data_IF_574313497953
#
_entry.id   IF_574313497953
#
_cell.length_a   1.000
_cell.length_b   1.000
_cell.length_c   1.000
_cell.angle_alpha   90.00
_cell.angle_beta   90.00
_cell.angle_gamma   90.00
#
_symmetry.space_group_name_H-M   'P 1'
#
loop_
_entity.id
_entity.type
_entity.pdbx_description
1 polymer ?
#
# COMPACT_ATOMS: atom_id res chain seq x y z
N UNK A 1 -9.33 -23.38 3.08
CA UNK A 1 -8.67 -21.91 4.15
C UNK A 1 -9.12 -21.05 2.38
N UNK A 2 -9.31 -20.16 2.99
CA UNK A 2 -9.67 -18.92 1.90
C UNK A 2 -8.44 -18.10 2.05
N UNK A 3 -8.29 -17.81 0.72
CA UNK A 3 -7.19 -16.47 0.59
C UNK A 3 -7.63 -15.13 1.02
N UNK A 4 -6.97 -14.48 1.09
CA UNK A 4 -7.15 -13.28 1.69
C UNK A 4 -6.59 -12.30 0.25
N UNK A 5 -7.85 -11.39 -0.15
CA UNK A 5 -7.82 -10.81 -1.66
C UNK A 5 -6.75 -9.70 -1.06
N UNK A 6 -6.16 -9.37 -1.89
CA UNK A 6 -5.32 -8.29 -2.02
C UNK A 6 -6.20 -7.19 -3.04
N UNK A 7 -4.95 -5.65 -2.69
CA UNK A 7 -4.82 -4.94 -3.63
C UNK A 7 -5.21 -5.31 -4.91
N UNK A 8 -6.03 -4.58 -5.51
CA UNK A 8 -6.82 -4.35 -7.24
C UNK A 8 -7.91 -5.57 -7.16
N UNK A 9 -8.44 -6.16 -6.32
CA UNK A 9 -9.54 -7.00 -6.52
C UNK A 9 -10.59 -6.31 -6.67
N UNK A 10 -11.26 -6.40 -7.44
CA UNK A 10 -12.32 -5.49 -7.41
C UNK A 10 -13.36 -5.10 -6.29
N UNK A 11 -13.60 -7.26 -5.58
CA UNK A 11 -14.14 -6.71 -4.44
C UNK A 11 -14.22 -6.09 -3.19
N UNK A 12 -12.91 -5.45 -2.83
CA UNK A 12 -12.34 -4.62 -2.10
C UNK A 12 -12.27 -3.36 -1.64
N UNK A 13 -13.52 -3.28 -3.28
CA UNK A 13 -13.92 -1.52 -3.06
C UNK A 13 -15.18 -1.91 -3.96
N UNK A 14 -16.03 -2.56 -3.32
CA UNK A 14 -17.48 -2.65 -3.36
C UNK A 14 -18.15 -2.99 -2.08
N UNK A 15 -19.19 -2.21 -2.20
CA UNK A 15 -20.01 -2.43 -0.68
C UNK A 15 -20.51 -3.96 -0.82
N UNK A 16 -20.57 -4.14 0.34
CA UNK A 16 -21.12 -5.74 0.23
C UNK A 16 -22.55 -5.54 0.57
N UNK A 17 -22.91 -7.10 0.45
CA UNK A 17 -24.37 -7.26 0.56
C UNK A 17 -24.97 -7.57 2.06
N UNK A 18 -26.23 -6.78 2.50
CA UNK A 18 -26.19 -7.30 4.26
C UNK A 18 -26.91 -8.91 4.28
N UNK A 19 -26.79 -9.52 5.44
CA UNK A 19 -26.79 -10.39 5.47
C UNK A 19 -28.05 -10.81 6.19
N UNK A 20 -28.97 -11.36 5.59
CA UNK A 20 -30.36 -11.78 5.54
C UNK A 20 -31.02 -13.00 6.48
N UNK A 21 -29.65 -14.14 6.42
CA UNK A 21 -29.94 -15.57 6.59
C UNK A 21 -28.90 -15.92 7.52
N UNK A 22 -29.21 -16.12 8.77
CA UNK A 22 -28.71 -16.85 9.87
C UNK A 22 -28.13 -18.36 10.21
N UNK A 23 -27.54 -18.50 8.93
CA UNK A 23 -27.45 -20.31 8.89
C UNK A 23 -25.98 -20.84 9.67
N UNK A 24 -25.58 -22.14 10.13
CA UNK A 24 -24.69 -22.76 10.02
C UNK A 24 -23.60 -22.51 8.79
N UNK A 25 -23.87 -22.28 7.89
CA UNK A 25 -22.80 -21.60 6.79
C UNK A 25 -22.36 -20.21 7.37
N UNK A 26 -23.57 -19.62 7.65
CA UNK A 26 -22.36 -18.31 8.14
C UNK A 26 -21.84 -18.39 9.67
N UNK A 27 -21.79 -19.52 10.35
CA UNK A 27 -21.26 -19.11 11.38
C UNK A 27 -19.16 -20.18 11.09
N UNK A 28 -19.97 -20.97 10.69
CA UNK A 28 -18.78 -21.62 9.83
C UNK A 28 -17.50 -20.76 8.58
N UNK A 29 -18.32 -19.75 8.01
CA UNK A 29 -17.93 -18.68 7.54
C UNK A 29 -16.88 -17.70 8.08
N UNK A 30 -17.75 -17.19 9.86
CA UNK A 30 -17.08 -16.48 10.96
C UNK A 30 -15.96 -17.24 11.42
N UNK A 31 -16.00 -18.48 11.64
CA UNK A 31 -14.57 -19.19 12.25
C UNK A 31 -13.66 -19.61 10.92
N UNK A 32 -14.09 -19.41 9.82
CA UNK A 32 -12.87 -19.45 9.18
C UNK A 32 -12.30 -18.42 8.60
N UNK A 33 -12.92 -17.08 8.62
CA UNK A 33 -12.14 -15.52 9.04
C UNK A 33 -11.65 -15.24 9.71
N UNK A 34 -12.16 -16.14 11.42
CA UNK A 34 -11.39 -15.95 12.25
C UNK A 34 -9.86 -16.39 12.10
N UNK A 35 -9.96 -18.00 11.83
CA UNK A 35 -8.38 -18.69 11.53
C UNK A 35 -7.54 -17.96 10.32
N UNK A 36 -8.63 -17.77 9.38
CA UNK A 36 -7.39 -16.45 8.66
C UNK A 36 -7.01 -15.31 9.33
N UNK A 37 -7.49 -14.67 9.58
CA UNK A 37 -6.73 -13.84 10.35
C UNK A 37 -5.70 -14.24 11.39
N UNK A 38 -6.11 -14.63 12.41
CA UNK A 38 -4.96 -15.31 13.31
C UNK A 38 -3.71 -16.04 12.31
N UNK A 39 -3.62 -16.40 11.51
CA UNK A 39 -2.52 -16.92 10.35
C UNK A 39 -1.79 -16.34 9.84
N UNK A 40 -2.39 -14.98 9.44
CA UNK A 40 -1.59 -13.72 9.15
C UNK A 40 -1.59 -12.48 10.18
N UNK A 41 -2.01 -13.20 11.48
CA UNK A 41 -1.46 -12.33 12.83
C UNK A 41 -2.35 -10.58 12.64
N UNK A 42 -3.45 -10.42 12.00
CA UNK A 42 -4.38 -9.87 11.70
C UNK A 42 -5.29 -9.44 13.10
N UNK A 43 -6.32 -8.29 13.07
CA UNK A 43 -6.86 -7.86 15.00
C UNK A 43 -8.42 -7.99 13.99
N UNK A 44 -8.81 -8.14 13.03
CA UNK A 44 -9.67 -7.78 12.13
C UNK A 44 -9.71 -8.04 10.65
N UNK A 45 -10.81 -9.12 10.23
CA UNK A 45 -11.20 -9.35 8.88
C UNK A 45 -12.73 -9.13 8.59
N UNK A 46 -12.90 -8.40 7.31
CA UNK A 46 -13.88 -8.48 6.52
C UNK A 46 -14.22 -9.41 5.53
N UNK A 47 -15.41 -10.27 5.51
CA UNK A 47 -15.51 -10.89 4.68
C UNK A 47 -15.57 -10.88 3.17
N UNK A 48 -15.62 -9.47 2.57
CA UNK A 48 -15.14 -9.21 1.06
C UNK A 48 -13.22 -9.61 1.19
N UNK A 49 -13.12 -9.53 1.88
CA UNK A 49 -11.71 -9.84 2.28
C UNK A 49 -11.19 -11.02 1.88
N UNK A 50 -12.13 -12.04 1.59
CA UNK A 50 -12.14 -13.41 1.41
C UNK A 50 -11.91 -13.25 -0.12
N UNK A 51 -13.19 -12.67 -0.60
CA UNK A 51 -14.13 -12.87 -2.25
C UNK A 51 -15.70 -13.31 -1.24
N UNK A 52 -15.93 -12.91 -0.06
CA UNK A 52 -17.05 -13.24 0.14
C UNK A 52 -18.46 -11.49 -0.07
N UNK A 53 -19.37 -11.83 -0.21
CA UNK A 53 -19.90 -10.45 -1.29
C UNK A 53 -21.19 -10.72 0.47
N UNK A 54 -20.93 -10.55 1.60
CA UNK A 54 -21.64 -10.26 2.69
C UNK A 54 -20.95 -9.37 3.55
N UNK A 55 -22.37 -8.53 4.37
CA UNK A 55 -21.89 -7.41 5.58
C UNK A 55 -21.47 -8.39 6.93
N UNK A 56 -20.78 -9.21 6.89
CA UNK A 56 -19.77 -9.61 7.91
C UNK A 56 -18.39 -9.20 8.20
N UNK A 57 -18.22 -8.68 9.59
CA UNK A 57 -17.22 -9.00 10.11
C UNK A 57 -16.77 -9.82 11.28
N UNK A 58 -15.28 -9.86 11.07
CA UNK A 58 -15.20 -10.29 12.67
C UNK A 58 -13.23 -9.28 13.19
N UNK A 59 -13.56 -9.90 14.46
CA UNK A 59 -12.48 -8.98 15.35
C UNK A 59 -11.64 -9.72 16.64
N UNK A 60 -10.80 -9.56 17.00
CA UNK A 60 -9.94 -10.27 18.05
C UNK A 60 -8.98 -9.49 18.30
N UNK A 61 -8.27 -9.13 19.51
CA UNK A 61 -7.06 -8.88 19.82
C UNK A 61 -6.74 -9.57 21.17
N UNK A 62 -5.42 -10.31 21.26
CA UNK A 62 -4.77 -11.16 22.63
C UNK A 62 -3.44 -10.37 22.59
N UNK A 63 -3.21 -9.55 23.71
CA UNK A 63 -2.20 -8.71 24.09
C UNK A 63 -0.95 -9.68 24.23
N UNK A 64 0.22 -9.59 23.67
CA UNK A 64 1.10 -10.24 24.30
C UNK A 64 1.65 -10.54 25.56
N UNK A 65 1.97 -11.41 25.82
CA UNK A 65 2.13 -11.58 27.51
C UNK A 65 3.09 -10.33 28.23
N UNK A 66 3.70 -9.42 27.64
CA UNK A 66 4.63 -8.33 28.43
C UNK A 66 3.54 -7.02 28.04
N UNK A 67 2.80 -6.81 27.08
CA UNK A 67 2.16 -5.97 27.13
C UNK A 67 0.38 -5.49 27.80
N UNK A 68 1.11 -4.56 29.31
CA UNK A 68 0.57 -4.37 30.44
C UNK A 68 -0.92 -3.36 29.92
N UNK A 69 -0.72 -2.50 29.07
CA UNK A 69 -1.26 -1.76 28.54
C UNK A 69 -2.37 -1.51 27.49
N UNK A 70 -1.97 -2.72 26.57
CA UNK A 70 -3.22 -3.46 26.03
C UNK A 70 -4.20 -3.91 26.66
N UNK A 71 -5.68 -3.71 26.40
CA UNK A 71 -6.37 -4.66 26.61
C UNK A 71 -6.76 -6.01 25.82
N UNK A 72 -7.41 -6.91 26.25
CA UNK A 72 -7.89 -8.17 25.10
C UNK A 72 -9.30 -7.82 24.35
N UNK A 73 -8.93 -7.89 23.37
CA UNK A 73 -10.54 -8.05 22.58
C UNK A 73 -11.18 -9.56 22.16
N UNK A 74 -12.36 -9.83 23.22
CA UNK A 74 -12.39 -11.52 23.05
C UNK A 74 -12.77 -11.62 21.05
N UNK A 75 -12.87 -12.99 20.78
CA UNK A 75 -13.40 -12.51 19.18
C UNK A 75 -15.11 -12.29 19.23
N UNK A 76 -15.02 -11.44 18.43
CA UNK A 76 -16.14 -11.35 18.03
C UNK A 76 -16.98 -11.42 16.69
N UNK A 77 -17.74 -11.76 16.44
CA UNK A 77 -18.17 -11.82 14.79
C UNK A 77 -19.96 -10.86 14.64
N UNK A 78 -19.70 -9.93 14.38
CA UNK A 78 -20.56 -8.59 13.32
C UNK A 78 -20.78 -9.25 12.31
N UNK A 79 -22.86 -8.91 11.95
CA UNK A 79 -23.20 -9.03 10.93
C UNK A 79 -23.47 -8.18 10.56
N UNK A 80 -24.25 -6.85 9.63
CA UNK A 80 -24.76 -5.66 9.19
C UNK A 80 -24.49 -4.65 10.13
N UNK A 81 -23.19 -4.34 9.94
CA UNK A 81 -22.34 -3.99 11.36
C UNK A 81 -22.22 -2.05 10.69
N UNK A 82 -23.29 -1.57 11.29
CA UNK A 82 -23.10 0.25 10.56
C UNK A 82 -22.39 1.01 11.63
N UNK A 83 -21.67 2.13 11.51
CA UNK A 83 -21.43 3.43 12.16
C UNK A 83 -22.40 3.99 12.67
N UNK A 84 -23.04 4.20 13.98
CA UNK A 84 -24.19 4.88 13.85
C UNK A 84 -23.72 6.75 14.96
N UNK A 85 -22.96 6.74 15.40
CA UNK A 85 -22.37 7.29 16.43
C UNK A 85 -20.88 7.57 16.00
N UNK A 86 -20.25 8.91 15.91
CA UNK A 86 -18.73 9.14 16.07
C UNK A 86 -18.41 10.19 17.12
N UNK A 87 -17.17 10.20 17.79
CA UNK A 87 -16.40 10.83 18.87
C UNK A 87 -16.41 12.42 17.68
N UNK A 88 -16.39 13.44 18.46
CA UNK A 88 -15.89 14.46 18.09
C UNK A 88 -14.07 14.37 17.67
N UNK A 89 -13.47 14.59 18.73
CA UNK A 89 -12.24 13.83 19.12
C UNK A 89 -11.98 13.01 18.09
N UNK A 90 -10.69 12.80 17.82
CA UNK A 90 -9.72 12.17 16.77
C UNK A 90 -8.48 11.87 17.24
N UNK A 91 -7.88 10.79 16.66
CA UNK A 91 -6.40 10.56 16.85
C UNK A 91 -5.99 9.85 15.52
N UNK A 92 -5.15 10.07 15.53
CA UNK A 92 -3.91 9.41 13.95
C UNK A 92 -3.10 8.55 14.83
N UNK A 93 -3.08 7.47 14.11
CA UNK A 93 -2.52 6.32 14.49
C UNK A 93 -2.13 5.46 13.15
N UNK A 94 -0.91 5.04 13.12
CA UNK A 94 -0.30 3.68 12.08
C UNK A 94 -1.59 2.67 12.07
N UNK A 95 -2.06 2.56 10.71
CA UNK A 95 -2.85 1.61 10.36
C UNK A 95 -1.91 0.57 9.18
N UNK A 96 -2.04 -0.65 8.98
CA UNK A 96 -2.23 -1.57 7.93
C UNK A 96 -3.21 -2.54 7.53
N UNK A 97 -3.32 -3.05 6.68
CA UNK A 97 -4.16 -3.85 6.12
C UNK A 97 -3.93 -5.22 5.60
N UNK A 98 -4.70 -6.55 5.69
CA UNK A 98 -4.34 -7.74 5.52
C UNK A 98 -4.61 -7.53 3.64
N UNK A 99 -5.52 -7.03 3.44
CA UNK A 99 -5.09 -6.63 2.21
C UNK A 99 -4.92 -5.86 0.94
N UNK A 100 -3.47 -5.07 2.28
CA UNK A 100 -2.81 -4.00 1.52
C UNK A 100 -1.66 -4.61 2.25
N UNK A 101 -0.90 -5.96 2.13
CA UNK A 101 0.25 -6.39 3.11
C UNK A 101 1.62 -5.91 2.91
N UNK A 102 2.16 -5.08 3.94
CA UNK A 102 3.65 -4.56 4.11
C UNK A 102 3.69 -2.82 3.36
N UNK A 103 1.59 -2.60 3.50
CA UNK A 103 1.87 -0.78 3.67
C UNK A 103 1.17 -0.83 5.14
N UNK A 104 1.90 0.55 5.40
CA UNK A 104 1.54 1.23 6.96
C UNK A 104 1.37 2.88 6.83
N UNK A 105 -0.15 3.33 7.20
CA UNK A 105 -0.14 4.78 6.87
C UNK A 105 -0.73 5.15 8.22
N UNK A 106 -0.20 6.41 8.18
CA UNK A 106 -1.22 7.34 9.28
C UNK A 106 -2.24 8.14 9.08
N UNK A 107 -3.42 7.19 9.49
CA UNK A 107 -4.85 7.19 9.35
C UNK A 107 -5.67 8.17 10.72
N UNK A 108 -6.35 9.02 10.27
CA UNK A 108 -6.88 9.98 11.36
C UNK A 108 -8.28 9.70 11.57
N UNK A 109 -8.66 8.94 12.71
CA UNK A 109 -10.28 8.47 12.68
C UNK A 109 -10.59 9.28 14.31
N UNK A 110 -11.92 9.02 14.44
CA UNK A 110 -12.56 9.50 15.77
C UNK A 110 -12.51 8.54 16.65
N UNK A 111 -11.68 8.82 17.81
CA UNK A 111 -11.33 7.67 19.15
C UNK A 111 -12.61 7.37 19.82
N UNK A 112 -13.42 7.36 19.49
CA UNK A 112 -14.68 6.18 19.95
C UNK A 112 -15.96 6.61 19.07
N UNK A 113 -16.93 5.18 18.94
CA UNK A 113 -17.95 4.85 17.64
C UNK A 113 -18.65 4.38 18.46
N UNK A 114 -20.01 4.53 18.11
CA UNK A 114 -21.30 3.41 18.29
C UNK A 114 -21.04 2.49 17.23
N UNK A 115 -21.29 0.79 17.19
CA UNK A 115 -21.91 0.20 16.13
C UNK A 115 -23.48 -0.16 16.36
N UNK A 116 -24.03 -0.44 15.53
CA UNK A 116 -25.10 -0.87 15.58
C UNK A 116 -24.73 -2.50 14.44
N UNK A 117 -24.94 -3.79 15.16
CA UNK A 117 -24.76 -4.59 14.55
C UNK A 117 -25.89 -5.87 14.72
N UNK A 118 -25.95 -7.08 14.21
CA UNK A 118 -26.09 -8.29 14.62
C UNK A 118 -25.36 -9.26 14.89
N UNK A 119 -25.70 -9.85 16.02
CA UNK A 119 -24.98 -11.67 15.95
C UNK A 119 -25.24 -12.63 15.04
N UNK A 120 -24.59 -13.22 14.80
CA UNK A 120 -24.37 -14.85 13.77
C UNK A 120 -25.98 -15.77 14.23
N UNK A 121 -26.80 -15.11 14.98
CA UNK A 121 -28.54 -15.37 15.29
C UNK A 121 -29.06 -14.65 14.76
N UNK A 122 -28.44 -13.43 14.28
CA UNK A 122 -29.44 -12.22 13.43
C UNK A 122 -29.90 -11.56 14.88
N UNK A 123 -29.45 -11.57 15.53
CA UNK A 123 -30.07 -10.83 17.50
C UNK A 123 -29.61 -9.36 17.24
N UNK A 124 -29.72 -8.46 17.47
CA UNK A 124 -29.45 -7.12 17.40
C UNK A 124 -28.80 -6.81 18.40
N UNK A 125 -27.26 -5.98 17.81
CA UNK A 125 -26.37 -5.54 18.99
C UNK A 125 -25.95 -3.93 19.09
N UNK A 126 -25.89 -3.26 20.19
CA UNK A 126 -25.24 -2.06 19.93
C UNK A 126 -23.88 -2.05 20.78
N UNK A 127 -22.56 -1.27 20.33
CA UNK A 127 -21.47 -1.74 20.84
C UNK A 127 -20.77 -0.05 20.70
N UNK A 128 -20.61 -0.29 22.11
CA UNK A 128 -19.71 1.49 22.12
C UNK A 128 -18.47 1.18 22.36
N UNK A 129 -17.41 2.05 21.47
CA UNK A 129 -16.32 0.81 21.71
C UNK A 129 -15.46 2.95 21.59
N UNK A 130 -14.20 2.69 22.21
CA UNK A 130 -12.91 3.48 22.38
C UNK A 130 -11.31 2.73 22.01
N UNK A 131 -10.58 3.73 21.84
CA UNK A 131 -9.58 3.39 21.54
C UNK A 131 -9.13 2.25 20.38
N UNK A 132 -8.76 1.09 20.37
CA UNK A 132 -8.22 0.45 19.65
C UNK A 132 -9.35 -0.17 19.34
N UNK A 133 -10.35 -0.54 19.87
CA UNK A 133 -11.44 -1.74 19.52
C UNK A 133 -12.35 -0.80 18.70
N UNK A 134 -12.10 0.58 18.64
CA UNK A 134 -13.06 1.59 17.83
C UNK A 134 -12.07 1.98 16.73
N UNK A 135 -10.96 1.66 16.80
CA UNK A 135 -9.96 2.00 15.22
C UNK A 135 -10.61 0.57 14.42
N UNK A 136 -10.61 -0.92 15.14
CA UNK A 136 -10.40 -2.00 14.37
C UNK A 136 -11.88 -1.81 13.64
N UNK A 137 -13.07 -1.72 15.17
CA UNK A 137 -14.27 -1.64 14.03
C UNK A 137 -14.79 -0.66 12.92
N UNK A 138 -13.73 0.28 13.26
CA UNK A 138 -14.30 1.47 12.06
C UNK A 138 -12.91 1.12 10.60
N UNK A 139 -11.69 0.77 10.58
CA UNK A 139 -11.52 -0.41 9.60
C UNK A 139 -12.54 -1.31 8.65
N UNK A 140 -12.86 -2.11 9.77
CA UNK A 140 -13.42 -3.10 9.30
C UNK A 140 -14.86 -3.10 8.70
N UNK A 141 -15.64 -1.98 9.77
CA UNK A 141 -16.56 -1.41 8.73
C UNK A 141 -16.31 -0.60 7.19
N UNK A 142 -15.70 0.20 7.54
CA UNK A 142 -14.88 0.76 6.21
C UNK A 142 -14.85 -0.71 4.89
N UNK A 143 -13.81 -1.43 5.05
CA UNK A 143 -14.13 -2.65 3.97
C UNK A 143 -15.13 -3.08 3.67
N UNK A 144 -16.48 -3.44 4.43
CA UNK A 144 -17.69 -3.51 4.49
C UNK A 144 -18.05 -2.41 3.12
N UNK A 145 -17.90 -1.28 3.47
CA UNK A 145 -18.21 -0.17 2.64
C UNK A 145 -17.55 -0.20 0.90
N UNK A 146 -17.12 -1.32 0.97
CA UNK A 146 -15.63 -0.84 -0.13
C UNK A 146 -14.61 -0.03 -0.10
N UNK A 147 -13.87 0.50 1.25
CA UNK A 147 -13.70 1.73 1.91
C UNK A 147 -11.99 1.37 2.41
N UNK A 148 -10.82 1.64 1.49
CA UNK A 148 -9.48 1.37 2.42
C UNK A 148 -8.96 2.15 3.50
N UNK A 149 -8.23 1.97 4.64
CA UNK A 149 -7.79 2.49 5.14
C UNK A 149 -6.83 3.99 4.40
N UNK A 150 -6.11 3.47 3.05
CA UNK A 150 -5.68 4.46 2.54
C UNK A 150 -6.50 5.34 2.08
N UNK A 151 -7.67 5.49 2.14
CA UNK A 151 -8.59 6.53 1.57
C UNK A 151 -9.04 7.52 2.47
N UNK A 152 -8.20 7.08 4.17
CA UNK A 152 -8.37 7.91 5.63
C UNK A 152 -6.73 8.17 5.83
N UNK A 153 -6.15 7.88 4.71
CA UNK A 153 -4.62 8.41 5.08
C UNK A 153 -3.84 9.30 4.65
N UNK A 154 -2.85 10.25 5.75
CA UNK A 154 -2.59 11.30 5.97
C UNK A 154 -1.56 11.44 4.39
N UNK A 155 -1.94 12.41 3.68
CA UNK A 155 -0.78 12.80 2.82
C UNK A 155 -1.06 11.77 1.42
N UNK A 156 -1.83 10.77 1.28
CA UNK A 156 -2.89 10.26 0.10
C UNK A 156 -3.81 11.40 -0.32
N UNK A 157 -3.48 12.14 -1.43
CA UNK A 157 -4.90 12.47 -2.16
C UNK A 157 -5.90 11.13 -2.59
N UNK A 158 -6.87 11.41 -1.74
CA UNK A 158 -7.72 10.43 -2.16
C UNK A 158 -8.70 10.50 -3.44
N UNK A 159 -8.11 9.26 -4.08
CA UNK A 159 -8.01 8.65 -5.47
C UNK A 159 -8.79 7.50 -5.21
N UNK A 160 -9.91 7.52 -5.24
CA UNK A 160 -10.65 6.20 -5.10
C UNK A 160 -11.06 5.65 -6.55
N UNK A 161 -10.61 5.93 -7.77
CA UNK A 161 -10.97 5.72 -9.14
C UNK A 161 -9.63 5.95 -10.27
N UNK A 162 -8.17 6.46 -10.03
CA UNK A 162 -7.42 6.37 -11.41
C UNK A 162 -7.17 5.14 -11.94
N UNK A 163 -8.07 4.47 -12.15
CA UNK A 163 -7.95 3.56 -13.32
C UNK A 163 -7.40 3.69 -15.09
N UNK A 164 -7.33 5.08 -15.13
CA UNK A 164 -6.91 5.95 -16.13
C UNK A 164 -5.76 5.70 -17.45
N UNK A 165 -4.46 4.73 -16.24
CA UNK A 165 -3.54 4.62 -16.98
C UNK A 165 -2.88 3.35 -16.28
N UNK A 166 -2.75 2.23 -17.07
CA UNK A 166 -1.70 1.06 -16.67
C UNK A 166 -0.67 1.30 -16.19
N UNK A 167 0.23 1.12 -14.98
CA UNK A 167 1.35 1.75 -14.61
C UNK A 167 2.28 0.52 -14.84
N UNK A 168 3.51 0.90 -15.67
CA UNK A 168 4.61 -0.23 -14.95
C UNK A 168 5.74 0.32 -13.97
N UNK A 169 5.76 0.00 -13.12
CA UNK A 169 6.83 0.44 -11.78
C UNK A 169 8.12 0.22 -12.33
N UNK A 170 8.79 0.76 -12.22
CA UNK A 170 10.81 0.46 -12.12
C UNK A 170 11.59 1.15 -10.91
N UNK A 171 11.87 0.34 -10.45
CA UNK A 171 12.68 0.42 -9.32
C UNK A 171 13.41 -0.80 -8.56
N UNK A 172 14.12 -0.63 -7.55
CA UNK A 172 15.21 -1.58 -7.03
C UNK A 172 15.27 -1.58 -5.44
N UNK A 173 15.71 -0.80 -5.41
CA UNK A 173 16.28 0.15 -4.07
C UNK A 173 14.82 0.33 -2.60
N UNK A 174 15.33 1.00 -1.51
CA UNK A 174 14.57 0.87 -0.33
C UNK A 174 13.58 2.55 -1.16
N UNK A 175 14.46 3.49 -1.74
CA UNK A 175 13.72 4.47 -1.81
C UNK A 175 12.75 4.62 -3.43
N UNK A 176 12.66 3.49 -4.43
CA UNK A 176 11.72 3.20 -5.04
C UNK A 176 10.76 2.26 -4.52
N UNK A 177 11.02 1.70 -3.58
CA UNK A 177 9.83 0.69 -2.49
C UNK A 177 8.78 2.25 -2.22
N UNK A 178 9.20 2.92 -1.57
CA UNK A 178 8.71 4.05 -0.90
C UNK A 178 7.93 4.54 -1.94
N UNK A 179 8.19 4.68 -3.19
CA UNK A 179 7.29 5.75 -4.34
C UNK A 179 6.62 4.92 -5.32
N UNK A 180 6.81 3.26 -4.94
CA UNK A 180 5.93 1.92 -4.94
C UNK A 180 4.64 1.80 -4.23
N UNK A 181 4.71 2.06 -3.00
CA UNK A 181 4.08 2.25 -1.66
C UNK A 181 2.95 3.68 -2.17
N UNK A 182 3.64 4.78 -2.23
CA UNK A 182 2.82 5.74 -2.47
C UNK A 182 2.36 5.91 -3.68
N UNK A 183 2.22 5.10 -5.07
CA UNK A 183 1.65 5.11 -5.99
C UNK A 183 0.41 3.76 -5.62
N UNK A 184 0.65 2.81 -5.04
CA UNK A 184 0.01 1.91 -4.41
C UNK A 184 -1.67 2.20 -3.43
N UNK A 185 -1.06 3.14 -3.06
CA UNK A 185 -1.66 3.93 -1.64
C UNK A 185 -2.47 4.64 -2.58
N UNK A 186 -2.38 5.54 -3.17
CA UNK A 186 -2.94 6.94 -3.99
C UNK A 186 -4.07 6.01 -5.08
N UNK A 187 -4.14 4.61 -4.63
CA UNK A 187 -5.15 3.89 -6.04
C UNK A 187 -4.68 4.07 -7.34
N UNK A 188 -3.56 3.88 -7.81
CA UNK A 188 -2.99 4.16 -9.16
C UNK A 188 -3.05 2.38 -9.26
N UNK A 189 -3.25 2.34 -10.77
CA UNK A 189 -3.33 1.25 -10.91
C UNK A 189 -1.93 -0.04 -11.61
N UNK A 190 -1.11 0.17 -11.04
CA UNK A 190 0.36 -0.52 -10.85
C UNK A 190 0.29 -2.20 -11.69
N UNK A 191 0.60 -2.14 -12.94
CA UNK A 191 -0.13 -3.58 -13.18
C UNK A 191 1.27 -4.66 -13.56
N UNK A 192 2.45 -3.58 -13.46
CA UNK A 192 3.63 -4.73 -13.30
C UNK A 192 5.12 -4.11 -12.77
N UNK A 193 5.80 -4.46 -12.13
CA UNK A 193 6.84 -4.16 -11.44
C UNK A 193 7.98 -4.53 -12.10
N UNK A 194 9.34 -3.76 -12.63
CA UNK A 194 9.99 -4.37 -13.63
C UNK A 194 11.16 -3.63 -12.41
N UNK A 195 12.42 -4.88 -11.93
CA UNK A 195 13.34 -4.54 -11.02
C UNK A 195 14.41 -5.27 -11.49
N UNK A 196 15.67 -5.22 -10.73
CA UNK A 196 16.68 -5.80 -11.13
C UNK A 196 17.02 -7.11 -10.41
N UNK A 197 17.67 -8.06 -11.26
CA UNK A 197 17.89 -9.29 -10.68
C UNK A 197 18.48 -9.23 -8.97
N UNK A 198 18.02 -10.46 -8.56
CA UNK A 198 18.82 -10.33 -6.82
C UNK A 198 20.08 -10.64 -6.93
N UNK A 199 20.89 -10.07 -6.61
CA UNK A 199 22.02 -9.58 -5.63
C UNK A 199 22.65 -10.69 -5.26
N UNK A 200 24.14 -11.12 -4.53
CA UNK A 200 24.62 -11.77 -3.56
C UNK A 200 25.18 -10.36 -2.61
N UNK A 201 24.50 -10.77 -1.48
CA UNK A 201 24.94 -9.69 -0.60
C UNK A 201 25.76 -10.43 0.42
N UNK A 202 26.58 -9.62 1.24
CA UNK A 202 27.86 -9.92 2.27
C UNK A 202 29.14 -10.86 1.53
N UNK A 203 29.37 -11.66 2.93
CA UNK A 203 29.96 -13.10 2.39
C UNK A 203 29.15 -14.07 2.34
N UNK A 204 29.29 -14.97 1.00
CA UNK A 204 29.08 -16.14 1.00
C UNK A 204 27.60 -16.17 0.16
N UNK A 205 26.90 -16.89 0.04
CA UNK A 205 26.43 -17.38 -1.17
C UNK A 205 24.90 -16.98 -1.22
N UNK A 206 24.86 -16.37 -0.35
CA UNK A 206 23.28 -15.49 0.02
C UNK A 206 22.89 -14.55 -0.73
N UNK A 207 21.74 -14.97 -1.64
CA UNK A 207 21.03 -13.98 -2.48
C UNK A 207 20.16 -12.83 -1.49
N UNK A 208 19.86 -11.43 -2.02
CA UNK A 208 19.40 -10.52 -1.58
C UNK A 208 17.93 -10.26 -2.68
N UNK A 209 16.81 -10.19 -2.39
CA UNK A 209 15.66 -10.23 -3.17
C UNK A 209 16.29 -8.30 -3.36
N UNK A 210 15.63 -7.36 -4.28
CA UNK A 210 15.42 -6.10 -4.34
C UNK A 210 13.89 -5.94 -3.76
N UNK A 211 14.14 -4.31 -2.52
CA UNK A 211 12.98 -4.74 -1.81
C UNK A 211 11.67 -3.92 -2.54
N UNK A 212 11.71 -3.62 -3.58
CA UNK A 212 10.67 -3.54 -4.15
C UNK A 212 10.30 -4.68 -4.89
N UNK A 213 10.77 -5.90 -5.36
CA UNK A 213 10.47 -7.38 -5.23
C UNK A 213 9.87 -8.12 -4.23
N UNK A 214 10.12 -7.77 -3.25
CA UNK A 214 9.72 -8.13 -1.97
C UNK A 214 7.92 -7.24 -1.48
N UNK A 215 8.19 -5.89 -1.93
CA UNK A 215 6.88 -5.62 -1.51
C UNK A 215 5.77 -5.88 -2.55
N UNK A 216 6.36 -6.12 -4.14
CA UNK A 216 5.26 -6.36 -5.36
C UNK A 216 4.96 -7.60 -5.07
N UNK A 217 5.86 -8.49 -4.49
CA UNK A 217 5.15 -10.03 -3.98
C UNK A 217 3.97 -10.38 -3.19
N UNK A 218 4.18 -9.59 -1.81
CA UNK A 218 3.27 -9.07 -1.07
C UNK A 218 1.85 -9.08 -1.50
N UNK A 219 2.08 -8.09 -2.59
CA UNK A 219 1.00 -7.58 -3.22
C UNK A 219 0.17 -8.03 -4.25
N UNK A 220 1.01 -9.61 -4.15
CA UNK A 220 0.82 -10.16 -5.35
C UNK A 220 0.72 -9.36 -7.08
N UNK A 221 1.28 -8.35 -7.35
CA UNK A 221 1.77 -7.21 -8.09
C UNK A 221 3.03 -8.47 -9.23
N UNK A 222 2.52 -8.34 -10.52
CA UNK A 222 3.82 -9.07 -11.51
C UNK A 222 4.66 -8.32 -11.33
N UNK A 223 5.82 -9.48 -11.05
CA UNK A 223 7.52 -8.58 -11.17
C UNK A 223 7.98 -9.34 -11.84
N UNK A 224 8.54 -8.69 -12.61
CA UNK A 224 9.50 -9.10 -13.62
C UNK A 224 10.78 -8.62 -13.76
N UNK A 225 11.86 -9.40 -13.74
CA UNK A 225 13.19 -9.04 -13.64
C UNK A 225 14.30 -9.36 -14.96
N UNK A 226 14.12 -8.55 -16.38
CA UNK A 226 14.59 -8.37 -17.46
C UNK A 226 16.17 -8.63 -16.92
N UNK A 227 17.37 -9.38 -17.85
CA UNK A 227 19.16 -9.43 -17.33
C UNK A 227 19.22 -8.80 -18.19
N UNK A 228 19.38 -7.76 -19.39
CA UNK A 228 19.62 -7.04 -19.91
C UNK A 228 18.68 -5.53 -20.75
N UNK A 229 18.98 -4.94 -21.71
CA UNK A 229 18.01 -3.62 -21.89
C UNK A 229 17.15 -4.01 -23.29
N UNK A 230 17.77 -4.77 -23.38
CA UNK A 230 16.73 -5.57 -25.26
C UNK A 230 15.38 -6.19 -24.47
N UNK A 231 15.62 -6.77 -23.31
CA UNK A 231 14.34 -7.48 -22.76
C UNK A 231 13.26 -6.55 -22.48
N UNK A 232 13.75 -5.38 -22.04
CA UNK A 232 13.29 -4.23 -21.27
C UNK A 232 11.78 -3.49 -22.31
N UNK A 233 12.18 -3.18 -23.57
CA UNK A 233 11.33 -3.08 -24.83
C UNK A 233 10.52 -3.94 -25.17
N UNK A 234 10.41 -5.73 -24.83
CA UNK A 234 9.96 -6.41 -25.26
C UNK A 234 8.88 -6.65 -23.89
N UNK A 235 9.03 -6.42 -22.92
CA UNK A 235 8.45 -6.66 -21.80
C UNK A 235 7.43 -5.33 -21.80
N UNK A 236 7.44 -4.47 -22.09
CA UNK A 236 7.02 -2.85 -22.44
C UNK A 236 6.04 -3.40 -23.37
N UNK A 237 6.12 -3.90 -24.39
CA UNK A 237 5.71 -4.00 -25.37
C UNK A 237 4.69 -5.06 -25.57
N UNK A 238 4.94 -6.34 -24.87
CA UNK A 238 3.84 -7.08 -23.82
C UNK A 238 2.75 -6.44 -23.27
N UNK A 239 3.14 -5.63 -21.96
CA UNK A 239 2.59 -5.34 -21.40
C UNK A 239 1.54 -3.63 -21.78
N UNK A 240 1.79 -3.13 -22.74
CA UNK A 240 1.49 -2.00 -23.39
C UNK A 240 0.85 -1.34 -22.59
N UNK A 241 1.52 -0.19 -21.62
CA UNK A 241 1.33 0.42 -20.75
C UNK A 241 0.90 1.97 -21.24
N UNK A 242 0.01 2.68 -20.17
CA UNK A 242 -0.09 3.76 -20.39
C UNK A 242 0.84 4.93 -20.34
N UNK A 243 1.95 4.55 -19.10
CA UNK A 243 2.58 5.24 -18.33
C UNK A 243 3.66 4.46 -17.69
N UNK A 244 4.81 4.78 -17.42
CA UNK A 244 6.32 4.12 -16.82
C UNK A 244 6.49 4.90 -15.78
N UNK A 245 6.60 4.74 -14.54
CA UNK A 245 7.16 5.40 -13.92
C UNK A 245 8.52 4.91 -13.51
N UNK A 246 9.39 5.45 -13.07
CA UNK A 246 10.90 4.77 -12.87
C UNK A 246 11.08 5.77 -11.35
N UNK A 247 11.78 4.53 -10.92
CA UNK A 247 12.77 5.67 -9.51
C UNK A 247 13.60 4.44 -9.54
N UNK A 248 14.84 4.98 -9.29
CA UNK A 248 16.01 4.47 -8.41
C UNK A 248 16.72 3.16 -9.34
N UNK A 249 16.87 2.86 -10.32
CA UNK A 249 16.61 1.64 -11.93
C UNK A 249 17.77 1.72 -12.39
N UNK A 250 19.07 0.70 -12.22
CA UNK A 250 20.06 0.57 -12.61
C UNK A 250 20.39 0.88 -14.37
N UNK A 251 19.44 0.30 -15.23
CA UNK A 251 19.48 0.31 -16.37
C UNK A 251 19.10 1.27 -16.91
N UNK A 252 19.25 1.54 -18.37
CA UNK A 252 19.17 2.68 -18.95
C UNK A 252 17.94 2.11 -19.96
N UNK A 253 17.14 3.20 -20.17
CA UNK A 253 16.03 2.42 -20.71
C UNK A 253 16.19 2.80 -22.14
N UNK A 254 16.29 1.73 -23.38
CA UNK A 254 16.19 2.40 -24.83
C UNK A 254 15.06 3.57 -25.42
N UNK A 255 15.70 4.06 -26.11
CA UNK A 255 14.84 5.31 -26.98
C UNK A 255 13.36 4.55 -27.31
N UNK A 256 13.66 3.57 -27.70
CA UNK A 256 12.00 2.87 -28.26
C UNK A 256 11.47 2.63 -27.18
N UNK A 257 11.53 2.00 -26.19
CA UNK A 257 11.05 1.52 -24.39
C UNK A 257 10.74 2.80 -24.11
N UNK A 258 10.83 4.32 -24.33
CA UNK A 258 10.92 5.30 -23.66
C UNK A 258 9.06 5.89 -24.49
N UNK A 259 9.29 5.32 -25.59
CA UNK A 259 8.40 5.97 -26.58
C UNK A 259 7.15 4.96 -26.64
N UNK A 260 7.13 3.68 -26.00
CA UNK A 260 5.85 2.56 -25.84
C UNK A 260 4.78 3.18 -24.98
N UNK A 261 5.15 3.86 -23.68
CA UNK A 261 4.27 4.14 -23.25
C UNK A 261 2.99 5.14 -23.81
N UNK A 262 1.65 5.33 -24.06
CA UNK A 262 1.03 6.19 -24.16
C UNK A 262 0.65 7.56 -23.61
N UNK A 263 1.66 8.08 -22.36
CA UNK A 263 1.69 9.05 -21.99
C UNK A 263 3.41 9.70 -21.56
N UNK A 264 4.26 8.34 -22.17
CA UNK A 264 5.85 8.54 -21.69
C UNK A 264 6.35 7.70 -20.44
N UNK A 265 7.46 8.16 -20.25
CA UNK A 265 8.02 7.58 -18.91
C UNK A 265 8.22 8.60 -18.13
N UNK A 266 7.84 8.88 -16.73
CA UNK A 266 8.81 9.85 -15.28
C UNK A 266 9.85 8.97 -14.73
N UNK A 267 10.34 10.03 -14.74
CA UNK A 267 11.49 9.38 -13.37
C UNK A 267 10.93 10.42 -12.46
N UNK A 268 11.39 9.56 -10.78
CA UNK A 268 11.67 10.37 -9.99
C UNK A 268 12.87 10.45 -9.35
N UNK A 269 13.36 11.53 -9.63
CA UNK A 269 14.63 11.93 -9.18
C UNK A 269 14.81 12.63 -7.37
N UNK A 270 16.11 12.05 -6.69
CA UNK A 270 15.86 12.78 -5.89
C UNK A 270 16.92 13.81 -5.59
N UNK A 271 16.50 14.97 -6.23
CA UNK A 271 17.49 15.92 -6.15
C UNK A 271 16.50 16.98 -6.28
N UNK A 272 16.62 18.49 -6.67
CA UNK A 272 16.21 19.75 -7.43
C UNK A 272 16.93 20.04 -8.39
N UNK A 273 16.33 19.16 -9.30
CA UNK A 273 16.99 18.99 -11.14
C UNK A 273 16.87 20.55 -11.79
N UNK A 274 18.26 21.27 -11.92
CA UNK A 274 18.77 20.63 -12.96
C UNK A 274 20.16 20.33 -12.16
N UNK A 275 20.05 20.51 -10.91
CA UNK A 275 21.08 20.12 -9.84
C UNK A 275 21.58 18.99 -9.95
N UNK A 276 22.09 18.11 -9.80
CA UNK A 276 22.53 16.83 -9.17
C UNK A 276 22.13 15.74 -9.97
N UNK A 277 22.53 15.68 -11.21
CA UNK A 277 21.86 15.02 -12.59
C UNK A 277 22.74 13.43 -11.74
N UNK A 278 22.28 12.45 -12.50
CA UNK A 278 22.75 11.03 -12.21
C UNK A 278 22.67 10.41 -10.81
N UNK A 279 24.10 9.29 -10.67
CA UNK A 279 23.07 8.35 -9.86
C UNK A 279 23.36 8.56 -8.58
N UNK A 280 24.24 9.53 -7.50
CA UNK A 280 24.71 10.05 -6.49
C UNK A 280 23.98 11.32 -6.09
N UNK A 281 22.52 11.55 -6.45
CA UNK A 281 22.12 13.13 -5.91
C UNK A 281 22.00 13.42 -4.39
N UNK A 282 21.96 12.46 -3.05
CA UNK A 282 21.38 12.43 -2.35
C UNK A 282 22.77 13.10 -1.89
N UNK A 283 23.71 12.10 -1.47
CA UNK A 283 25.40 12.37 -1.22
C UNK A 283 26.18 13.77 -2.08
N UNK A 284 25.57 14.07 -3.04
CA UNK A 284 26.68 14.89 -3.60
C UNK A 284 25.94 16.33 -3.29
N UNK A 285 24.26 16.16 -2.54
CA UNK A 285 23.90 16.97 -1.82
C UNK A 285 24.26 17.59 -0.72
N UNK A 286 24.38 16.57 -0.13
CA UNK A 286 24.98 16.65 1.68
C UNK A 286 26.55 17.11 1.15
N UNK A 287 27.21 16.58 0.45
CA UNK A 287 29.09 16.50 0.47
C UNK A 287 29.13 18.37 -0.16
N UNK A 288 27.99 18.59 -0.81
CA UNK A 288 28.38 20.09 -0.91
C UNK A 288 27.88 21.12 0.04
N UNK A 289 27.54 20.51 1.56
CA UNK A 289 26.58 21.52 1.88
C UNK A 289 25.38 22.44 1.85
N UNK A 290 24.76 21.52 0.72
CA UNK A 290 23.53 22.27 0.44
C UNK A 290 22.73 22.36 1.88
N UNK A 291 21.25 23.44 1.69
CA UNK A 291 20.81 23.23 2.97
C UNK A 291 19.43 22.88 2.41
N UNK A 292 18.97 22.69 1.79
CA UNK A 292 18.22 22.71 0.47
C UNK A 292 17.92 21.50 -0.33
N UNK A 293 16.99 19.96 -0.43
CA UNK A 293 17.22 19.30 -1.73
C UNK A 293 15.42 18.93 -1.59
N UNK A 294 15.03 17.97 -2.42
CA UNK A 294 14.21 17.73 -2.73
C UNK A 294 13.89 16.67 -3.52
N UNK A 295 13.08 16.40 -4.26
CA UNK A 295 12.48 15.42 -5.54
C UNK A 295 12.01 15.84 -6.34
N UNK A 296 12.00 15.80 -7.73
CA UNK A 296 11.72 16.05 -9.23
C UNK A 296 11.08 15.18 -9.54
N UNK A 297 9.89 14.78 -10.26
CA UNK A 297 8.82 14.19 -11.24
C UNK A 297 9.67 14.71 -12.60
N UNK A 298 10.17 14.15 -13.83
CA UNK A 298 10.56 14.86 -14.45
C UNK A 298 9.94 13.22 -15.99
N UNK A 299 9.83 13.77 -17.13
CA UNK A 299 9.85 13.12 -18.14
C UNK A 299 10.95 12.58 -19.00
N UNK A 300 11.51 11.58 -18.61
CA UNK A 300 12.23 10.75 -19.87
C UNK A 300 12.58 11.18 -20.89
N UNK A 301 13.88 11.26 -21.60
CA UNK A 301 13.94 11.20 -22.79
C UNK A 301 15.13 10.44 -22.48
N UNK A 302 16.17 10.38 -24.08
CA UNK A 302 16.79 9.75 -23.98
C UNK A 302 18.65 9.67 -23.34
N UNK A 303 18.26 11.27 -22.87
CA UNK A 303 19.50 11.87 -21.81
C UNK A 303 19.39 11.69 -20.40
N UNK A 304 20.37 11.63 -19.82
CA UNK A 304 20.19 11.42 -18.37
C UNK A 304 20.32 12.26 -17.38
N UNK A 305 18.77 12.17 -16.94
CA UNK A 305 18.38 13.04 -16.07
C UNK A 305 17.73 14.54 -16.93
N UNK A 306 18.37 15.05 -17.95
CA UNK A 306 17.91 15.79 -18.96
C UNK A 306 16.66 16.54 -19.63
N UNK A 307 15.52 15.32 -18.72
CA UNK A 307 13.89 15.67 -18.86
C UNK A 307 13.42 16.87 -18.42
N UNK A 308 12.01 16.86 -19.29
CA UNK A 308 11.39 18.14 -18.81
C UNK A 308 11.03 18.04 -17.84
N UNK A 309 11.35 18.82 -16.42
CA UNK A 309 10.65 18.76 -15.24
C UNK A 309 9.02 19.28 -15.45
N UNK A 310 8.21 18.03 -14.42
CA UNK A 310 6.94 17.85 -13.97
C UNK A 310 6.65 18.48 -12.74
N UNK A 311 7.20 18.34 -11.54
CA UNK A 311 6.90 19.30 -10.73
C UNK A 311 8.19 18.79 -10.06
N UNK A 312 8.23 19.61 -9.09
CA UNK A 312 9.14 19.33 -8.05
C UNK A 312 8.76 20.21 -6.36
N UNK A 313 9.14 19.09 -5.64
CA UNK A 313 8.87 19.44 -3.87
C UNK A 313 9.89 19.52 -3.05
N UNK A 314 10.53 20.56 -1.87
CA UNK A 314 11.53 20.63 -1.66
C UNK A 314 11.42 20.15 -0.09
N UNK A 315 12.77 19.83 0.53
CA UNK A 315 13.03 19.70 1.90
C UNK A 315 14.20 20.23 2.66
N UNK A 316 13.99 20.78 3.65
CA UNK A 316 15.89 21.09 4.32
C UNK A 316 16.65 19.85 4.84
N UNK A 317 17.67 20.51 4.61
CA UNK A 317 18.39 19.47 5.33
C UNK A 317 19.01 19.92 6.37
N UNK A 318 19.24 19.56 7.51
CA UNK A 318 19.30 19.16 8.80
C UNK A 318 20.85 19.32 8.83
N UNK A 319 21.84 19.85 9.67
CA UNK A 319 23.53 19.15 10.41
C UNK A 319 23.35 18.18 10.68
N UNK A 320 22.58 17.42 11.19
CA UNK A 320 22.37 16.10 11.76
C UNK A 320 22.08 14.94 10.45
N UNK A 321 21.22 15.25 9.37
CA UNK A 321 20.95 14.63 8.48
C UNK A 321 22.12 13.83 7.40
N UNK A 322 21.84 12.60 7.35
CA UNK A 322 22.61 11.30 6.95
C UNK A 322 22.18 11.35 5.61
N UNK A 323 22.88 10.03 5.05
CA UNK A 323 22.30 9.57 3.66
C UNK A 323 20.97 9.00 4.05
N UNK A 324 20.97 8.36 4.65
CA UNK A 324 19.74 7.35 5.47
C UNK A 324 18.74 8.29 5.74
N UNK A 325 18.91 9.19 6.63
CA UNK A 325 17.21 10.13 7.11
C UNK A 325 16.96 11.09 6.28
N UNK A 326 17.87 11.63 4.89
CA UNK A 326 17.46 12.50 4.21
C UNK A 326 16.50 11.99 2.98
#
# INVERSE_FOLDING_TARGET
MKKVRVIYDPILRKEVKPVTVFSNELKELSEEMLLVMHKNIGMGLAANQLGENKNLLVVEYRPVKDDKDSRPIPPMALCNARIIKSSQETNTKIEGCLSLPGLELLVTRPSGVTIEAQDLTGKPVTIKAKGLLARILQHEVDHLDGILFTDHAQGVKNIRNYNWANIVFFGSDEFSAEVLSGLISSGLNVVAVVTETDKRAGRGDNTVAPLVKKLANKLEIPVIQPENKEEITSVLKQLNPDLVVLASYGKILPEEALEIPTYGALNVHPSLLPKYRGATPLQSALLAGEKETGVTIMKMNKGVDTGEIVSQTTTQISSEDTFISL
#
